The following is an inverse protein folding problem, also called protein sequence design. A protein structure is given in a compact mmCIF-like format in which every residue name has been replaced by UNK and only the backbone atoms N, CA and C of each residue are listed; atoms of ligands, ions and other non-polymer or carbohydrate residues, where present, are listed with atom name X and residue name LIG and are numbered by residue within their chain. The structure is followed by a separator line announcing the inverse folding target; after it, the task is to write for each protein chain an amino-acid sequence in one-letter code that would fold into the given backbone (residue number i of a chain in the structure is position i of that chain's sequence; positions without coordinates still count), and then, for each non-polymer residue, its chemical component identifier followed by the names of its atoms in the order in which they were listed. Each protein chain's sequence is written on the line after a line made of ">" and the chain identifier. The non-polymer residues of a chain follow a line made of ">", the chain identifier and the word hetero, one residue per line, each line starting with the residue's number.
data_IF_923458036407
#
_entry.id   IF_923458036407
#
_cell.length_a   1.000
_cell.length_b   1.000
_cell.length_c   1.000
_cell.angle_alpha   90.00
_cell.angle_beta   90.00
_cell.angle_gamma   90.00
#
_symmetry.space_group_name_H-M   'P 1'
#
loop_
_entity.id
_entity.type
_entity.pdbx_description
1 polymer ?
#
# COMPACT_ATOMS: atom_id res chain seq x y z
N UNK A 1 3.12 31.98 -7.22
CA UNK A 1 1.70 30.94 -7.74
C UNK A 1 2.21 29.37 -7.19
N UNK A 2 1.10 29.21 -7.20
CA UNK A 2 0.60 27.73 -6.68
C UNK A 2 0.51 26.52 -8.01
N UNK A 3 0.58 25.23 -8.00
CA UNK A 3 0.78 24.64 -8.87
C UNK A 3 -0.30 23.26 -8.03
N UNK A 4 -1.86 22.99 -7.69
CA UNK A 4 -1.90 21.26 -7.59
C UNK A 4 -2.04 20.46 -8.18
N UNK A 5 -1.34 19.20 -8.24
CA UNK A 5 -0.76 18.42 -9.13
C UNK A 5 -1.47 16.95 -8.92
N UNK A 6 -2.22 16.58 -9.70
CA UNK A 6 -3.17 15.38 -9.18
C UNK A 6 -1.63 14.21 -9.52
N UNK A 7 -1.56 13.45 -8.56
CA UNK A 7 -0.98 12.22 -8.17
C UNK A 7 -0.90 10.89 -9.15
N UNK A 8 -2.26 10.95 -9.89
CA UNK A 8 -2.70 10.06 -11.10
C UNK A 8 -1.87 10.41 -12.30
N UNK A 9 -1.38 11.53 -12.81
CA UNK A 9 -0.85 12.15 -13.89
C UNK A 9 0.54 10.81 -14.49
N UNK A 10 0.09 10.82 -15.84
CA UNK A 10 1.28 10.23 -16.62
C UNK A 10 2.38 10.56 -16.56
N UNK A 11 3.09 11.84 -16.15
CA UNK A 11 4.42 12.33 -16.53
C UNK A 11 5.21 12.33 -14.49
N UNK A 12 6.33 12.19 -14.96
CA UNK A 12 6.94 12.96 -13.60
C UNK A 12 7.24 14.70 -13.81
N UNK A 13 6.88 14.91 -12.69
CA UNK A 13 7.00 16.74 -12.43
C UNK A 13 8.72 16.55 -12.35
N UNK A 14 9.37 16.80 -13.27
CA UNK A 14 11.20 17.29 -13.03
C UNK A 14 11.75 18.05 -13.76
N UNK A 15 12.79 18.39 -13.63
CA UNK A 15 13.49 19.87 -13.33
C UNK A 15 12.97 20.66 -15.12
N UNK A 16 12.79 19.88 -16.63
CA UNK A 16 12.21 20.44 -17.66
C UNK A 16 10.30 20.80 -17.03
N UNK A 17 9.75 20.38 -16.69
CA UNK A 17 8.55 20.43 -16.65
C UNK A 17 8.52 21.67 -15.78
N UNK A 18 8.97 21.77 -14.70
CA UNK A 18 9.48 22.71 -13.51
C UNK A 18 9.83 24.27 -13.95
N UNK A 19 10.67 23.71 -15.36
CA UNK A 19 11.14 25.01 -16.00
C UNK A 19 10.17 26.02 -16.77
N UNK A 20 9.31 25.21 -17.30
CA UNK A 20 8.24 25.72 -18.04
C UNK A 20 7.43 26.98 -16.99
N UNK A 21 7.28 27.04 -15.75
CA UNK A 21 6.82 27.51 -14.44
C UNK A 21 8.04 28.49 -13.93
N UNK A 22 8.75 29.86 -14.67
CA UNK A 22 9.67 30.14 -13.79
C UNK A 22 8.88 30.72 -12.70
N UNK A 23 8.16 31.31 -12.41
CA UNK A 23 6.86 31.86 -11.26
C UNK A 23 6.64 30.92 -10.29
N UNK A 24 6.57 30.14 -10.21
CA UNK A 24 6.50 28.90 -9.03
C UNK A 24 7.03 28.80 -8.00
N UNK A 25 6.23 28.89 -7.19
CA UNK A 25 6.17 29.26 -5.51
C UNK A 25 6.46 27.66 -4.80
N UNK A 26 5.50 26.89 -5.43
CA UNK A 26 4.42 26.33 -4.40
C UNK A 26 4.15 24.65 -5.57
N UNK A 27 4.36 23.39 -4.95
CA UNK A 27 3.56 22.42 -5.61
C UNK A 27 2.88 22.03 -4.74
N UNK A 28 1.39 21.70 -4.51
CA UNK A 28 0.56 20.71 -3.95
C UNK A 28 0.06 19.71 -4.33
N UNK A 29 0.30 18.19 -3.90
CA UNK A 29 0.10 17.38 -4.44
C UNK A 29 -1.35 16.37 -3.10
N UNK A 30 -2.21 16.14 -3.76
CA UNK A 30 -3.55 15.44 -2.90
C UNK A 30 -3.08 14.32 -2.22
N UNK A 31 -2.00 13.86 -2.33
CA UNK A 31 -1.48 12.45 -1.70
C UNK A 31 -0.16 12.06 -0.80
N UNK A 32 -0.18 11.12 -0.49
CA UNK A 32 0.99 10.89 0.76
C UNK A 32 1.86 10.66 -0.04
N UNK A 33 1.74 9.81 -1.45
CA UNK A 33 2.91 9.78 -1.97
C UNK A 33 3.44 10.75 -2.83
N UNK A 34 4.77 11.28 -3.17
CA UNK A 34 5.57 12.21 -3.74
C UNK A 34 6.11 11.82 -5.05
N UNK A 35 6.22 10.68 -5.55
CA UNK A 35 7.11 9.76 -6.68
C UNK A 35 7.07 10.01 -8.03
N UNK A 36 5.56 10.95 -7.76
CA UNK A 36 5.39 12.04 -9.51
C UNK A 36 6.36 13.40 -9.11
N UNK A 37 6.51 13.43 -8.50
CA UNK A 37 7.77 15.05 -8.18
C UNK A 37 9.40 14.54 -8.10
N UNK A 38 10.10 15.22 -8.91
CA UNK A 38 11.17 14.98 -8.58
C UNK A 38 11.64 16.13 -7.57
N UNK A 39 11.45 15.92 -5.90
CA UNK A 39 11.82 16.47 -4.96
C UNK A 39 13.00 17.15 -4.82
N UNK A 40 14.35 17.10 -5.19
CA UNK A 40 15.58 17.74 -5.82
C UNK A 40 15.56 18.78 -6.52
N UNK A 41 14.89 18.72 -7.41
CA UNK A 41 14.60 19.63 -8.43
C UNK A 41 13.61 21.04 -7.87
N UNK A 42 12.62 20.67 -7.30
CA UNK A 42 11.89 21.25 -6.15
C UNK A 42 12.86 22.26 -5.66
N UNK A 43 13.27 21.66 -4.39
CA UNK A 43 14.48 22.09 -3.29
C UNK A 43 15.47 23.34 -4.18
N UNK A 44 16.26 22.48 -5.77
CA UNK A 44 17.16 23.34 -6.17
C UNK A 44 16.64 24.21 -6.99
N UNK A 45 15.15 24.47 -7.42
CA UNK A 45 14.54 26.00 -7.87
C UNK A 45 13.84 26.65 -6.49
N UNK A 46 14.41 26.52 -5.38
CA UNK A 46 13.63 26.85 -3.91
C UNK A 46 11.56 26.91 -3.88
N UNK A 47 11.40 26.07 -4.75
CA UNK A 47 9.79 25.60 -5.11
C UNK A 47 9.53 24.78 -3.97
N UNK A 48 8.46 25.12 -3.06
CA UNK A 48 8.12 24.19 -1.44
C UNK A 48 7.32 23.41 -1.95
N UNK A 49 7.16 22.17 -1.13
CA UNK A 49 6.36 20.83 -2.07
C UNK A 49 5.17 21.18 -0.66
N UNK A 50 4.02 20.61 -1.08
CA UNK A 50 3.03 20.04 0.43
C UNK A 50 2.37 19.09 -0.20
N UNK A 51 2.04 18.06 0.68
CA UNK A 51 1.67 16.81 0.52
C UNK A 51 0.66 16.59 1.51
N UNK A 52 -0.30 15.57 1.87
CA UNK A 52 -1.44 15.27 2.83
C UNK A 52 -0.39 14.67 3.84
N UNK A 53 1.05 14.45 4.12
CA UNK A 53 1.74 14.01 5.19
C UNK A 53 1.67 15.44 5.87
N UNK A 54 1.69 16.59 5.83
CA UNK A 54 1.86 17.42 6.49
C UNK A 54 0.25 18.12 7.08
N UNK A 55 -0.66 16.86 7.27
CA UNK A 55 -2.15 17.18 7.79
C UNK A 55 -2.08 15.84 8.21
N UNK A 56 -1.26 15.24 9.24
CA UNK A 56 -1.27 14.43 9.85
C UNK A 56 -2.74 13.80 10.50
N UNK A 57 -3.27 14.65 11.44
CA UNK A 57 -4.54 14.74 12.07
C UNK A 57 -6.02 14.25 10.43
N UNK A 58 -5.79 14.85 9.63
CA UNK A 58 -6.80 14.23 8.20
C UNK A 58 -6.67 13.29 7.98
N UNK A 59 -4.67 13.05 8.05
CA UNK A 59 -4.77 11.35 7.40
C UNK A 59 -5.53 10.59 8.14
N UNK A 60 -5.61 10.60 9.43
CA UNK A 60 -5.61 9.33 10.64
C UNK A 60 -7.37 9.28 10.22
N UNK A 61 -7.82 10.03 10.10
CA UNK A 61 -9.37 9.90 9.44
C UNK A 61 -9.77 9.30 8.41
N UNK A 62 -8.93 8.98 7.20
CA UNK A 62 -9.03 8.25 6.24
C UNK A 62 -8.60 7.07 6.22
N UNK A 63 -9.49 6.16 6.67
CA UNK A 63 -9.36 4.59 5.63
C UNK A 63 -9.47 3.97 4.84
N UNK A 64 -9.95 4.28 3.61
CA UNK A 64 -9.75 4.16 2.90
C UNK A 64 -8.61 3.15 1.56
N UNK A 65 -7.18 3.63 2.27
CA UNK A 65 -6.51 2.96 1.39
C UNK A 65 -6.71 1.17 2.15
N UNK A 66 -6.42 1.20 3.62
CA UNK A 66 -6.91 -0.24 4.57
C UNK A 66 -8.09 -0.58 3.82
N UNK A 67 -8.76 -0.17 3.82
CA UNK A 67 -10.34 -0.76 3.19
C UNK A 67 -10.20 -1.14 2.41
N UNK A 68 -9.08 -1.03 1.63
CA UNK A 68 -9.20 -1.26 -0.21
C UNK A 68 -8.23 -2.46 -0.24
N UNK A 69 -6.79 -2.17 0.52
CA UNK A 69 -5.77 -3.50 0.77
C UNK A 69 -6.49 -4.64 1.61
N UNK A 70 -7.31 -4.48 2.48
CA UNK A 70 -8.15 -5.34 3.15
C UNK A 70 -9.05 -6.23 1.79
N UNK A 71 -9.93 -5.62 1.31
CA UNK A 71 -10.87 -5.71 0.66
C UNK A 71 -9.78 -6.73 -0.89
N UNK A 72 -8.86 -6.70 -1.52
CA UNK A 72 -7.99 -6.86 -2.17
C UNK A 72 -7.08 -8.47 -1.71
N UNK A 73 -6.75 -8.91 0.06
CA UNK A 73 -6.44 -9.62 0.67
C UNK A 73 -7.83 -10.81 0.62
N UNK A 74 -8.83 -10.48 1.09
CA UNK A 74 -10.13 -10.93 1.18
C UNK A 74 -10.48 -11.54 -0.49
N UNK A 75 -10.37 -10.37 -1.35
CA UNK A 75 -10.23 -11.10 -2.92
C UNK A 75 -9.35 -12.09 -3.44
N UNK A 76 -8.41 -12.14 -3.41
CA UNK A 76 -6.96 -13.33 -3.34
C UNK A 76 -7.55 -14.47 -2.76
N UNK A 77 -7.97 -14.53 -1.34
CA UNK A 77 -8.19 -15.58 -0.75
C UNK A 77 -9.01 -16.37 -0.86
N UNK A 78 -10.68 -15.56 -1.21
CA UNK A 78 -11.76 -16.04 -1.36
C UNK A 78 -12.15 -16.45 -3.27
N UNK A 79 -10.89 -15.70 -3.72
CA UNK A 79 -11.33 -16.16 -5.47
C UNK A 79 -12.41 -15.57 -6.18
N UNK A 80 -12.47 -13.88 -5.76
CA UNK A 80 -13.92 -13.47 -5.90
C UNK A 80 -14.43 -13.14 -7.21
N UNK A 81 -13.23 -12.97 -8.31
CA UNK A 81 -12.60 -12.84 -9.33
C UNK A 81 -13.28 -13.73 -10.30
N UNK A 82 -12.77 -14.91 -9.70
CA UNK A 82 -12.93 -16.22 -10.64
C UNK A 82 -15.09 -16.38 -9.98
N UNK A 83 -15.08 -16.04 -8.69
CA UNK A 83 -16.65 -16.59 -8.10
C UNK A 83 -17.72 -15.59 -9.21
N UNK A 84 -16.99 -14.41 -9.70
CA UNK A 84 -17.95 -13.47 -10.35
C UNK A 84 -18.20 -13.85 -11.91
N UNK A 85 -17.22 -14.05 -12.53
CA UNK A 85 -16.79 -14.27 -13.99
C UNK A 85 -17.91 -15.52 -14.06
N UNK A 86 -17.35 -16.43 -13.18
CA UNK A 86 -18.23 -17.97 -13.62
C UNK A 86 -19.66 -17.71 -12.64
N UNK A 87 -20.28 -17.13 -12.04
CA UNK A 87 -21.82 -16.55 -11.90
C UNK A 87 -22.01 -15.48 -13.01
N UNK A 88 -21.49 -14.67 -13.15
CA UNK A 88 -21.67 -14.26 -14.44
C UNK A 88 -22.31 -14.86 -15.77
N UNK A 89 -21.44 -16.09 -16.31
CA UNK A 89 -21.31 -16.87 -17.18
C UNK A 89 -22.97 -17.99 -16.74
N UNK A 90 -23.41 -18.15 -15.55
CA UNK A 90 -24.61 -18.66 -15.24
C UNK A 90 -23.77 -20.26 -14.55
N UNK A 91 -22.46 -20.26 -14.58
CA UNK A 91 -21.75 -21.77 -14.62
C UNK A 91 -21.55 -21.79 -12.79
N UNK A 92 -22.26 -20.87 -12.13
CA UNK A 92 -21.59 -21.25 -10.46
C UNK A 92 -21.70 -22.64 -9.73
N UNK A 93 -22.71 -23.01 -9.95
CA UNK A 93 -22.96 -24.62 -9.58
C UNK A 93 -22.04 -25.49 -10.25
N UNK A 94 -21.74 -25.45 -11.71
CA UNK A 94 -20.59 -26.32 -12.09
C UNK A 94 -19.35 -26.29 -12.34
N UNK A 95 -18.95 -24.92 -11.98
CA UNK A 95 -18.04 -24.60 -11.28
C UNK A 95 -17.55 -24.91 -9.99
N UNK A 96 -18.15 -25.08 -9.25
CA UNK A 96 -17.74 -25.07 -7.88
C UNK A 96 -16.47 -25.19 -7.05
N UNK A 97 -15.59 -26.04 -7.83
CA UNK A 97 -14.52 -26.65 -7.21
C UNK A 97 -13.31 -25.00 -7.59
N UNK A 98 -13.70 -24.53 -8.40
CA UNK A 98 -12.74 -23.43 -8.93
C UNK A 98 -12.41 -22.05 -8.61
N UNK A 99 -14.18 -21.98 -8.16
CA UNK A 99 -14.50 -20.78 -7.11
C UNK A 99 -14.14 -20.87 -5.40
N UNK A 100 -13.81 -22.26 -5.06
CA UNK A 100 -13.74 -22.35 -3.63
C UNK A 100 -12.32 -22.12 -3.36
N UNK A 101 -12.28 -21.10 -2.52
CA UNK A 101 -11.17 -20.18 -1.86
C UNK A 101 -10.93 -20.92 -0.42
N UNK A 102 -9.56 -20.09 0.43
CA UNK A 102 -9.31 -20.07 1.69
C UNK A 102 -10.11 -18.99 2.54
N UNK A 103 -10.40 -19.74 3.91
CA UNK A 103 -10.52 -18.65 4.62
C UNK A 103 -9.47 -18.20 5.32
N UNK A 104 -9.80 -16.90 6.03
CA UNK A 104 -8.65 -15.91 6.77
C UNK A 104 -8.35 -16.47 8.13
N UNK A 105 -9.90 -17.10 8.72
CA UNK A 105 -9.23 -17.61 10.08
C UNK A 105 -8.14 -18.57 10.16
N UNK A 106 -7.55 -18.21 11.20
CA UNK A 106 -6.86 -19.05 11.14
C UNK A 106 -5.11 -19.00 10.77
N UNK A 107 -5.44 -18.02 9.77
CA UNK A 107 -3.82 -18.04 8.67
C UNK A 107 -2.95 -16.79 9.02
N UNK A 108 -2.10 -16.84 8.73
CA UNK A 108 -0.76 -15.79 9.37
C UNK A 108 -0.65 -14.74 7.98
N UNK A 109 -1.04 -13.85 8.43
CA UNK A 109 -0.99 -12.53 7.58
C UNK A 109 0.89 -11.77 7.86
N UNK A 110 1.65 -11.49 7.11
CA UNK A 110 2.87 -10.73 6.85
C UNK A 110 2.11 -9.54 6.74
N UNK A 111 2.69 -8.33 6.91
CA UNK A 111 2.47 -6.90 7.09
C UNK A 111 3.99 -6.34 7.01
N UNK A 112 4.29 -5.57 5.40
CA UNK A 112 5.27 -5.01 5.06
C UNK A 112 4.92 -3.64 5.50
N UNK A 113 5.38 -2.94 6.42
CA UNK A 113 5.25 -1.22 7.16
C UNK A 113 4.21 -1.50 7.76
N UNK A 114 4.86 -1.05 9.14
CA UNK A 114 3.48 -0.58 10.26
C UNK A 114 3.37 0.34 10.77
N UNK A 115 2.77 1.22 9.54
CA UNK A 115 2.55 2.93 9.29
C UNK A 115 0.90 2.98 9.54
N UNK A 116 0.39 3.63 9.45
CA UNK A 116 -1.29 3.72 9.53
C UNK A 116 -1.83 3.09 8.75
N UNK A 117 -1.55 2.80 7.55
CA UNK A 117 -2.23 1.65 7.02
C UNK A 117 -1.59 0.12 7.41
N UNK A 118 -0.99 -0.50 7.65
CA UNK A 118 -0.42 -1.45 8.62
C UNK A 118 -1.18 -1.47 9.83
N UNK A 119 -0.94 -0.68 10.67
CA UNK A 119 -1.60 -0.81 11.96
C UNK A 119 -3.34 -1.03 11.86
N UNK A 120 -4.02 -0.20 10.72
CA UNK A 120 -5.48 -0.90 10.62
C UNK A 120 -5.89 -1.98 9.82
N UNK A 121 -4.64 -2.71 9.01
CA UNK A 121 -4.64 -4.15 8.56
C UNK A 121 -4.56 -5.19 9.60
N UNK A 122 -3.33 -4.58 10.21
CA UNK A 122 -3.60 -5.85 11.58
C UNK A 122 -4.48 -5.72 12.63
N UNK A 123 -5.34 -4.52 12.60
CA UNK A 123 -6.59 -4.61 13.47
C UNK A 123 -7.86 -5.45 12.38
N UNK A 124 -8.29 -5.20 11.30
CA UNK A 124 -8.85 -6.28 10.33
C UNK A 124 -8.65 -7.50 10.36
N UNK A 125 -7.67 -7.68 10.31
CA UNK A 125 -6.73 -9.45 10.19
C UNK A 125 -7.13 -10.27 11.18
N UNK A 126 -6.87 -9.18 12.62
CA UNK A 126 -7.00 -9.71 14.00
C UNK A 126 -8.91 -10.07 13.91
N UNK A 127 -9.49 -9.01 14.03
CA UNK A 127 -10.77 -9.12 13.91
C UNK A 127 -11.61 -10.42 13.17
N UNK A 128 -10.66 -10.73 12.29
CA UNK A 128 -11.10 -12.01 11.03
C UNK A 128 -10.07 -13.06 11.62
N UNK A 129 -9.67 -13.37 13.06
CA UNK A 129 -9.14 -14.62 13.75
C UNK A 129 -7.58 -14.74 12.80
N UNK A 130 -6.96 -13.70 12.21
CA UNK A 130 -6.12 -14.22 11.44
C UNK A 130 -4.68 -13.86 12.53
N UNK A 131 -3.57 -14.74 12.70
CA UNK A 131 -2.42 -14.45 13.47
C UNK A 131 -1.52 -13.34 12.48
N UNK A 132 -1.26 -12.05 13.08
CA UNK A 132 -0.77 -11.23 12.13
C UNK A 132 0.68 -10.75 12.78
N UNK A 133 1.61 -10.86 12.19
CA UNK A 133 3.08 -10.61 11.78
C UNK A 133 3.40 -9.19 10.67
N UNK A 134 4.47 -8.55 11.33
CA UNK A 134 5.12 -7.82 10.89
C UNK A 134 6.70 -7.02 10.66
N UNK A 135 7.03 -6.88 9.48
CA UNK A 135 8.35 -6.22 9.23
C UNK A 135 8.34 -4.45 9.40
N UNK A 136 8.71 -3.79 10.26
CA UNK A 136 8.99 -2.56 9.98
C UNK A 136 10.33 -2.23 10.32
N UNK A 137 11.47 -1.24 9.83
CA UNK A 137 12.48 -1.13 11.09
C UNK A 137 12.75 -0.19 11.95
N UNK A 138 11.24 0.92 11.99
CA UNK A 138 11.13 2.29 12.53
C UNK A 138 9.77 1.86 13.49
N UNK A 139 9.56 0.80 13.86
CA UNK A 139 8.68 0.40 14.75
C UNK A 139 8.83 -0.70 15.50
N UNK A 140 8.78 -0.83 17.23
CA UNK A 140 9.58 -1.44 17.48
C UNK A 140 8.50 -2.12 18.88
N UNK A 141 7.71 -0.85 19.07
CA UNK A 141 6.68 -1.22 19.88
C UNK A 141 5.11 -1.60 19.44
N UNK A 142 4.52 -2.73 19.29
CA UNK A 142 3.44 -2.89 18.66
C UNK A 142 2.75 -4.00 19.34
N UNK A 143 1.30 -4.20 19.66
CA UNK A 143 0.99 -5.25 19.92
C UNK A 143 1.10 -7.02 19.12
N UNK A 144 1.32 -6.80 18.12
CA UNK A 144 1.76 -7.96 17.04
C UNK A 144 3.57 -8.25 17.31
N UNK A 145 3.52 -9.71 16.77
CA UNK A 145 5.05 -9.73 16.74
C UNK A 145 5.87 -9.40 15.54
N UNK A 146 6.64 -8.43 15.53
CA UNK A 146 7.67 -8.32 14.75
C UNK A 146 8.67 -9.55 14.19
N UNK A 147 9.29 -9.64 12.73
CA UNK A 147 9.83 -10.27 12.98
C UNK A 147 10.79 -10.01 10.86
N UNK A 148 11.92 -10.59 10.83
CA UNK A 148 12.62 -10.27 9.73
C UNK A 148 11.94 -10.60 8.45
N UNK A 149 12.09 -9.43 7.56
CA UNK A 149 11.42 -9.66 6.47
C UNK A 149 11.49 -10.88 5.86
N UNK A 150 12.77 -12.00 5.56
CA UNK A 150 12.52 -13.17 5.01
C UNK A 150 11.75 -13.79 5.90
N UNK A 151 11.67 -14.03 6.95
CA UNK A 151 11.14 -14.53 8.18
C UNK A 151 9.15 -14.61 7.88
N UNK A 152 9.20 -12.98 7.74
CA UNK A 152 7.73 -12.84 7.31
C UNK A 152 7.53 -13.66 6.07
N UNK A 153 7.84 -13.60 5.03
CA UNK A 153 7.52 -14.11 3.54
C UNK A 153 7.62 -15.68 3.94
N UNK A 154 8.51 -15.92 4.54
CA UNK A 154 8.61 -17.43 4.49
C UNK A 154 7.32 -18.45 5.52
N UNK A 155 6.62 -17.68 6.41
CA UNK A 155 5.90 -17.74 7.30
C UNK A 155 4.84 -18.31 6.79
N UNK A 156 4.18 -16.91 6.07
CA UNK A 156 2.77 -16.03 5.96
C UNK A 156 1.93 -16.91 4.91
N UNK A 157 1.12 -17.06 5.12
CA UNK A 157 0.16 -17.32 4.65
C UNK A 157 -0.87 -16.25 2.78
N UNK A 158 -0.33 -15.13 3.59
CA UNK A 158 -0.79 -14.12 2.70
C UNK A 158 -0.11 -12.54 3.34
N UNK A 159 0.78 -11.77 2.46
CA UNK A 159 1.22 -10.90 2.50
C UNK A 159 0.97 -9.67 2.02
N UNK A 160 0.91 -8.39 3.13
CA UNK A 160 0.35 -7.23 2.49
C UNK A 160 1.45 -5.82 2.40
N UNK A 161 1.81 -5.51 1.38
CA UNK A 161 2.72 -4.36 1.69
C UNK A 161 2.26 -3.05 1.84
N UNK A 162 2.28 -2.36 2.97
CA UNK A 162 2.03 -1.00 3.08
C UNK A 162 2.66 0.00 3.43
N UNK A 163 3.91 -0.42 3.29
CA UNK A 163 5.32 0.82 2.86
C UNK A 163 5.13 1.91 2.12
N UNK A 164 5.36 2.97 2.25
CA UNK A 164 5.53 4.01 1.34
C UNK A 164 6.89 3.50 0.15
N UNK A 165 6.59 4.00 -1.33
CA UNK A 165 7.87 3.42 -1.71
C UNK A 165 8.41 4.81 -1.76
N UNK A 166 9.87 4.68 -1.21
CA UNK A 166 11.06 5.53 -1.23
C UNK A 166 12.39 4.94 -1.86
N UNK A 167 13.29 5.69 -1.50
CA UNK A 167 14.84 5.22 -1.96
C UNK A 167 15.07 4.01 -1.57
N UNK A 168 14.64 3.73 0.18
CA UNK A 168 15.18 2.69 1.23
C UNK A 168 14.11 1.18 0.84
N UNK A 169 12.94 1.68 0.38
CA UNK A 169 11.68 0.42 -0.19
C UNK A 169 11.86 0.15 -1.34
N UNK A 170 12.61 1.31 -2.15
CA UNK A 170 12.26 1.03 -3.83
C UNK A 170 12.86 -0.42 -4.29
N UNK A 171 13.05 -1.67 -4.63
CA UNK A 171 13.33 -3.29 -4.80
C UNK A 171 13.51 -3.63 -3.56
N UNK A 172 12.54 -3.85 -1.85
CA UNK A 172 12.89 -4.18 -1.07
C UNK A 172 11.92 -5.38 -1.00
N UNK A 173 11.09 -5.69 -1.91
CA UNK A 173 10.64 -6.89 -2.55
C UNK A 173 10.54 -7.14 -3.66
N UNK A 174 11.96 -8.36 -3.97
CA UNK A 174 12.37 -8.90 -5.31
C UNK A 174 11.98 -10.36 -5.34
N UNK A 175 12.66 -10.90 -6.55
CA UNK A 175 12.32 -12.36 -6.62
C UNK A 175 12.96 -13.71 -5.65
N UNK A 176 14.22 -13.21 -4.80
CA UNK A 176 14.40 -13.93 -3.90
C UNK A 176 13.24 -13.99 -2.94
N UNK A 177 12.67 -12.92 -2.68
CA UNK A 177 11.53 -12.97 -1.53
C UNK A 177 10.32 -13.79 -1.83
N UNK A 178 10.24 -13.65 -3.12
CA UNK A 178 8.47 -14.13 -3.44
C UNK A 178 8.64 -15.54 -4.12
N UNK A 179 10.05 -15.78 -4.18
CA UNK A 179 10.65 -17.55 -4.57
C UNK A 179 10.04 -18.29 -2.98
N UNK A 180 9.92 -17.86 -2.18
CA UNK A 180 9.64 -18.08 -0.46
C UNK A 180 9.03 -19.19 -0.43
#
# INVERSE_FOLDING_TARGET
>A
TFWVVDPGQNFLVDDEVLGLFPSLEAVITPSTGTNHLHLDACQERGIAVYSLLDDRAGLNTISASAEFTFLLLLNTLRRLDVAMAESSAGRWREREEVMRGRELSGKRVGLVGMGRIGRRMATYCSAFDAEVVYYDPYVDKSPWKKMSLEALFKSSDAVCVCCALTRETDGLIGFPLLSQ
#
